data_IF_686798728421
#
_entry.id   IF_686798728421
#
_cell.length_a   1.000
_cell.length_b   1.000
_cell.length_c   1.000
_cell.angle_alpha   90.00
_cell.angle_beta   90.00
_cell.angle_gamma   90.00
#
_symmetry.space_group_name_H-M   'P 1'
#
loop_
_entity.id
_entity.type
_entity.pdbx_description
1 polymer ?
#
# COMPACT_ATOMS: atom_id res chain seq x y z
N UNK A 1 -0.49 7.55 7.01
CA UNK A 1 1.06 6.74 7.43
C UNK A 1 0.42 5.95 8.39
N UNK A 2 1.76 5.16 8.89
CA UNK A 2 1.60 4.09 10.02
C UNK A 2 1.80 4.87 11.21
N UNK A 3 1.92 5.90 11.66
CA UNK A 3 2.38 6.95 12.70
C UNK A 3 1.21 7.80 12.66
N UNK A 4 -0.09 7.17 13.45
CA UNK A 4 -1.38 8.05 13.65
C UNK A 4 -1.46 8.96 14.70
N UNK A 5 -0.81 10.04 14.79
CA UNK A 5 -1.15 11.01 16.07
C UNK A 5 -2.53 11.37 16.40
N UNK A 6 -3.11 11.25 17.41
CA UNK A 6 -4.06 11.76 17.77
C UNK A 6 -4.77 13.20 17.26
N UNK A 7 -3.87 14.26 17.84
CA UNK A 7 -4.44 15.46 17.40
C UNK A 7 -4.40 15.37 15.79
N UNK A 8 -3.89 15.13 14.93
CA UNK A 8 -3.80 14.85 13.61
C UNK A 8 -5.16 14.48 13.06
N UNK A 9 -5.45 13.54 13.56
CA UNK A 9 -6.84 12.21 13.19
C UNK A 9 -7.79 13.14 13.89
N UNK A 10 -8.12 13.97 14.94
CA UNK A 10 -9.19 14.75 15.42
C UNK A 10 -9.41 15.99 14.63
N UNK A 11 -7.96 16.99 14.22
CA UNK A 11 -8.42 17.77 12.97
C UNK A 11 -8.99 17.46 12.12
N UNK A 12 -8.55 16.28 11.15
CA UNK A 12 -8.89 15.83 9.79
C UNK A 12 -10.44 15.12 9.63
N UNK A 13 -10.78 14.77 10.78
CA UNK A 13 -12.11 14.36 11.25
C UNK A 13 -13.10 15.61 11.15
N UNK A 14 -12.92 16.31 12.07
CA UNK A 14 -13.19 17.46 11.96
C UNK A 14 -13.54 18.55 10.67
N UNK A 15 -12.16 18.78 9.71
CA UNK A 15 -12.48 19.45 8.95
C UNK A 15 -13.34 18.52 7.79
N UNK A 16 -13.67 17.77 8.01
CA UNK A 16 -14.17 16.22 6.97
C UNK A 16 -13.40 16.44 5.79
N UNK A 17 -12.12 15.81 6.29
CA UNK A 17 -11.40 16.03 4.72
C UNK A 17 -10.89 14.51 4.39
N UNK A 18 -11.19 13.35 5.24
CA UNK A 18 -10.58 11.89 4.72
C UNK A 18 -12.04 11.33 4.56
N UNK A 19 -11.86 10.84 3.41
CA UNK A 19 -13.26 9.80 3.14
C UNK A 19 -12.97 8.69 4.25
N UNK A 20 -12.13 7.91 4.13
CA UNK A 20 -11.49 6.71 4.23
C UNK A 20 -9.90 6.61 5.24
N UNK A 21 -10.11 5.85 6.57
CA UNK A 21 -8.64 5.86 7.21
C UNK A 21 -8.85 4.87 6.70
N UNK A 22 -6.80 4.08 7.03
CA UNK A 22 -6.25 2.93 6.99
C UNK A 22 -6.15 2.13 8.93
N UNK A 23 -6.19 1.43 9.31
CA UNK A 23 -5.95 0.88 11.09
C UNK A 23 -4.87 -0.16 10.44
N UNK A 24 -3.88 -0.12 11.09
CA UNK A 24 -2.44 -1.00 10.89
C UNK A 24 -2.31 -1.88 12.61
N UNK A 25 -3.45 -1.93 13.31
CA UNK A 25 -3.42 -2.45 14.65
C UNK A 25 -4.81 -1.97 15.26
N UNK A 26 -4.96 -3.07 16.36
CA UNK A 26 -6.32 -2.38 17.07
C UNK A 26 -6.33 -1.67 17.63
N UNK A 27 -5.47 -1.17 18.45
CA UNK A 27 -5.10 0.41 18.94
C UNK A 27 -5.45 1.50 18.67
N UNK A 28 -5.56 1.61 16.84
CA UNK A 28 -5.37 2.21 15.95
C UNK A 28 -7.09 2.75 15.86
N UNK A 29 -7.46 0.97 15.87
CA UNK A 29 -8.91 1.01 15.57
C UNK A 29 -9.52 1.85 16.82
N UNK A 30 -9.22 1.48 17.98
CA UNK A 30 -9.79 2.42 19.17
C UNK A 30 -9.72 3.75 19.20
N UNK A 31 -8.30 3.63 18.75
CA UNK A 31 -8.46 5.54 18.82
C UNK A 31 -9.35 6.35 17.40
N UNK A 32 -9.57 5.58 16.48
CA UNK A 32 -10.34 6.33 15.31
C UNK A 32 -11.82 6.19 15.88
N UNK A 33 -11.86 5.37 16.36
CA UNK A 33 -13.53 5.65 17.44
C UNK A 33 -13.45 6.61 18.11
N UNK A 34 -12.76 6.18 19.01
CA UNK A 34 -12.48 7.77 20.29
C UNK A 34 -12.24 8.80 19.60
N UNK A 35 -11.94 9.00 18.14
CA UNK A 35 -11.74 10.34 17.20
C UNK A 35 -12.87 10.65 16.92
N UNK A 36 -13.53 9.56 16.30
CA UNK A 36 -15.08 9.32 15.61
C UNK A 36 -16.03 10.18 16.35
N UNK A 37 -16.01 9.49 17.78
CA UNK A 37 -17.10 9.91 18.69
C UNK A 37 -17.09 11.28 19.20
N UNK A 38 -15.54 11.50 19.06
CA UNK A 38 -15.37 13.09 19.86
C UNK A 38 -15.67 13.73 18.96
N UNK A 39 -15.66 13.67 17.58
CA UNK A 39 -16.35 14.36 16.31
C UNK A 39 -17.59 14.41 15.78
N UNK A 40 -18.29 13.58 16.89
CA UNK A 40 -19.83 13.25 16.22
C UNK A 40 -19.65 12.64 15.33
N UNK A 41 -19.38 11.69 14.52
CA UNK A 41 -19.23 11.25 13.45
C UNK A 41 -19.67 9.32 13.42
N UNK A 42 -20.37 9.53 12.79
CA UNK A 42 -21.04 7.75 12.72
C UNK A 42 -20.61 7.05 11.61
N UNK A 43 -20.09 5.81 11.01
CA UNK A 43 -20.38 5.25 9.40
C UNK A 43 -18.50 5.69 9.13
N UNK A 44 -18.21 6.41 10.00
CA UNK A 44 -16.13 6.62 9.29
C UNK A 44 -16.22 5.33 9.03
N UNK A 45 -15.51 5.62 7.53
CA UNK A 45 -14.88 4.21 6.66
C UNK A 45 -13.40 3.75 7.48
N UNK A 46 -13.13 2.60 7.40
CA UNK A 46 -12.41 2.33 7.71
C UNK A 46 -11.61 1.19 7.05
N UNK A 47 -10.39 0.70 6.48
CA UNK A 47 -9.98 -0.26 6.24
C UNK A 47 -8.82 -0.55 6.93
N UNK A 48 -9.09 -1.99 7.17
CA UNK A 48 -7.66 -2.74 8.19
C UNK A 48 -7.02 -3.37 7.34
N UNK A 49 -5.33 -3.23 7.55
CA UNK A 49 -4.36 -3.21 7.16
C UNK A 49 -4.15 -4.83 7.63
N UNK A 50 -3.79 -5.63 6.44
CA UNK A 50 -2.92 -7.28 6.73
C UNK A 50 -1.74 -6.96 6.47
N UNK A 51 -1.07 -7.43 7.69
CA UNK A 51 0.48 -7.63 7.17
C UNK A 51 0.52 -8.33 6.22
N UNK A 52 2.30 -8.04 5.68
CA UNK A 52 2.69 -9.15 4.36
C UNK A 52 4.11 -9.52 5.04
N UNK A 53 3.95 -9.86 6.45
CA UNK A 53 4.94 -10.36 7.22
C UNK A 53 6.06 -9.42 7.82
N UNK A 54 6.22 -7.80 7.66
CA UNK A 54 6.80 -7.04 8.14
C UNK A 54 6.32 -6.06 9.19
N UNK A 55 6.51 -5.29 9.43
CA UNK A 55 6.52 -4.09 10.51
C UNK A 55 5.01 -3.86 10.23
N UNK A 56 4.36 -3.70 9.27
CA UNK A 56 3.10 -2.87 8.78
C UNK A 56 2.00 -4.11 8.62
N UNK A 57 0.96 -3.62 9.48
CA UNK A 57 -0.57 -4.30 9.25
C UNK A 57 -0.87 -5.09 10.63
N UNK A 58 -1.84 -5.72 11.05
CA UNK A 58 -2.07 -6.46 11.24
C UNK A 58 -1.80 -7.72 10.84
N UNK A 59 -2.07 -9.45 11.65
CA UNK A 59 -2.38 -10.21 11.56
C UNK A 59 -3.75 -10.80 11.13
N UNK A 60 -3.97 -11.81 10.46
CA UNK A 60 -5.20 -12.53 10.40
C UNK A 60 -6.14 -12.66 11.60
N UNK A 61 -5.56 -13.03 12.89
CA UNK A 61 -6.60 -13.21 14.11
C UNK A 61 -6.57 -11.54 14.51
N UNK A 62 -5.85 -10.66 14.29
CA UNK A 62 -6.14 -8.92 14.65
C UNK A 62 -7.38 -9.16 14.31
N UNK A 63 -7.34 -9.11 12.91
CA UNK A 63 -8.18 -8.72 11.51
C UNK A 63 -9.61 -9.49 12.65
N UNK A 64 -9.51 -10.87 12.51
CA UNK A 64 -10.70 -11.43 12.93
C UNK A 64 -11.13 -11.11 14.54
N UNK A 65 -10.25 -10.50 14.97
CA UNK A 65 -10.63 -9.93 16.19
C UNK A 65 -11.33 -8.82 16.35
N UNK A 66 -10.92 -7.68 15.10
CA UNK A 66 -11.74 -6.54 15.22
C UNK A 66 -13.17 -6.78 14.58
N UNK A 67 -13.33 -7.81 13.97
CA UNK A 67 -14.73 -7.84 13.04
C UNK A 67 -15.58 -8.20 14.21
N UNK A 68 -15.06 -9.58 15.14
CA UNK A 68 -15.67 -10.27 16.11
C UNK A 68 -16.47 -9.41 16.66
N UNK A 69 -15.10 -7.98 17.35
CA UNK A 69 -15.31 -7.17 18.32
C UNK A 69 -16.23 -5.59 17.96
N UNK A 70 -16.73 -5.68 16.15
CA UNK A 70 -17.26 -4.56 15.59
C UNK A 70 -18.33 -3.60 16.41
N UNK A 71 -18.88 -4.55 17.22
CA UNK A 71 -20.01 -3.27 18.37
C UNK A 71 -18.99 -2.97 19.23
N UNK A 72 -17.84 -2.97 19.68
CA UNK A 72 -17.18 -1.82 19.77
C UNK A 72 -16.67 -0.88 19.30
N UNK A 73 -16.57 -0.84 18.33
CA UNK A 73 -16.92 0.25 17.12
C UNK A 73 -18.02 1.08 16.52
N UNK A 74 -18.54 1.54 17.44
CA UNK A 74 -20.32 1.92 16.54
C UNK A 74 -20.16 3.06 15.68
N UNK A 75 -19.14 4.08 15.90
CA UNK A 75 -19.13 5.22 14.61
C UNK A 75 -17.75 5.02 13.85
N UNK A 76 -17.24 3.67 13.93
CA UNK A 76 -16.49 2.88 12.43
C UNK A 76 -17.34 2.12 11.41
N UNK A 77 -17.54 2.07 10.38
CA UNK A 77 -17.47 1.40 9.22
C UNK A 77 -15.93 0.66 8.42
N UNK A 78 -16.27 -0.90 8.45
CA UNK A 78 -15.00 -1.68 8.57
C UNK A 78 -15.75 -1.43 7.04
N UNK A 79 -14.93 -0.90 6.35
CA UNK A 79 -15.34 -1.39 5.14
C UNK A 79 -14.57 -2.07 4.04
N UNK A 80 -12.92 -2.57 4.53
CA UNK A 80 -12.54 -3.29 3.37
C UNK A 80 -11.41 -3.90 3.69
N UNK A 81 -10.41 -4.32 3.38
CA UNK A 81 -9.04 -4.95 3.64
C UNK A 81 -8.06 -3.76 2.91
N UNK A 82 -7.05 -3.59 3.16
CA UNK A 82 -5.87 -3.14 2.42
C UNK A 82 -4.37 -4.15 2.74
N UNK A 83 -3.79 -4.13 1.79
CA UNK A 83 -2.61 -5.31 1.61
C UNK A 83 -1.52 -4.67 0.31
N UNK A 84 -0.37 -4.03 0.95
CA UNK A 84 1.14 -3.82 0.72
C UNK A 84 2.29 -4.46 0.64
N UNK A 85 3.03 -5.70 0.04
CA UNK A 85 3.93 -5.94 0.17
C UNK A 85 5.38 -5.69 -0.42
N UNK A 86 5.41 -5.00 -0.42
CA UNK A 86 6.08 -3.98 -1.22
C UNK A 86 6.39 -3.90 -2.82
N UNK A 87 7.19 -2.71 -3.17
CA UNK A 87 7.72 -2.67 -4.73
C UNK A 87 8.43 -3.54 -5.87
N UNK A 88 8.38 -2.98 -6.76
CA UNK A 88 9.34 -4.26 -7.85
C UNK A 88 9.43 -5.33 -8.12
N UNK A 89 7.96 -5.66 -8.20
CA UNK A 89 7.69 -6.99 -8.09
C UNK A 89 7.84 -7.69 -9.66
N UNK A 90 8.71 -8.67 -9.76
CA UNK A 90 9.09 -9.06 -11.29
C UNK A 90 8.10 -10.28 -11.52
N UNK A 91 7.02 -10.01 -12.48
CA UNK A 91 6.29 -10.81 -13.03
C UNK A 91 4.85 -11.11 -12.36
N UNK A 92 4.16 -11.74 -12.44
CA UNK A 92 2.56 -11.75 -12.68
C UNK A 92 2.48 -12.90 -11.14
N UNK A 93 3.59 -13.78 -11.20
CA UNK A 93 3.18 -15.37 -10.43
C UNK A 93 3.37 -14.63 -8.70
N UNK A 94 3.93 -13.71 -8.12
CA UNK A 94 3.77 -13.03 -7.07
C UNK A 94 2.51 -12.87 -6.55
N UNK A 95 2.12 -11.39 -7.72
CA UNK A 95 0.69 -10.76 -7.49
C UNK A 95 -0.48 -11.86 -7.42
N UNK A 96 -0.29 -13.29 -8.56
CA UNK A 96 -1.14 -13.83 -7.96
C UNK A 96 -1.20 -15.04 -7.11
N UNK A 97 -0.23 -15.29 -6.61
CA UNK A 97 -0.25 -15.75 -4.88
C UNK A 97 -1.06 -14.72 -3.82
N UNK A 98 -0.05 -13.65 -3.97
CA UNK A 98 -0.97 -13.07 -3.27
C UNK A 98 -2.54 -12.06 -3.36
N UNK A 99 -2.99 -12.40 -4.27
CA UNK A 99 -4.32 -11.70 -4.59
C UNK A 99 -5.23 -13.20 -4.06
N UNK A 100 -4.56 -14.59 -4.71
CA UNK A 100 -5.45 -15.64 -4.33
C UNK A 100 -5.42 -16.19 -2.60
N UNK A 101 -4.44 -15.77 -1.94
CA UNK A 101 -4.34 -15.61 -0.97
C UNK A 101 -5.21 -14.76 0.21
N UNK A 102 -5.77 -13.58 -0.32
CA UNK A 102 -6.77 -12.32 0.09
C UNK A 102 -7.61 -12.79 -0.51
N UNK A 103 -8.20 -13.60 -1.25
CA UNK A 103 -9.25 -13.52 -2.06
C UNK A 103 -9.75 -15.32 -0.98
N UNK A 104 -9.02 -15.99 -0.75
CA UNK A 104 -9.32 -16.85 -0.02
C UNK A 104 -9.62 -16.44 1.44
N UNK A 105 -8.81 -15.34 2.09
CA UNK A 105 -9.09 -14.96 3.44
C UNK A 105 -10.74 -13.71 3.29
N UNK A 106 -10.95 -13.04 2.22
CA UNK A 106 -11.80 -12.48 2.08
C UNK A 106 -13.27 -13.41 2.04
N UNK A 107 -12.97 -14.59 1.59
CA UNK A 107 -14.08 -15.33 1.29
C UNK A 107 -14.37 -16.62 2.69
N UNK A 108 -12.90 -16.62 3.92
CA UNK A 108 -13.36 -17.34 4.55
C UNK A 108 -14.26 -16.31 6.20
N UNK A 109 -13.81 -15.29 5.80
CA UNK A 109 -14.22 -14.07 6.64
C UNK A 109 -15.87 -13.75 6.09
N UNK A 110 -16.01 -13.92 5.00
CA UNK A 110 -17.72 -13.57 4.30
C UNK A 110 -18.17 -15.20 4.83
N UNK A 111 -17.88 -16.24 4.95
CA UNK A 111 -18.54 -17.94 5.36
C UNK A 111 -18.51 -17.78 6.40
N UNK A 112 -17.63 -17.83 7.40
CA UNK A 112 -17.27 -17.81 8.59
C UNK A 112 -18.39 -16.66 9.94
N UNK A 113 -17.58 -15.43 9.60
CA UNK A 113 -17.86 -14.24 9.90
C UNK A 113 -19.18 -13.45 10.24
N UNK A 114 -19.99 -14.29 9.24
CA UNK A 114 -21.24 -13.27 9.36
C UNK A 114 -20.78 -11.56 8.74
N UNK A 115 -20.08 -11.47 8.09
CA UNK A 115 -19.44 -10.69 7.57
C UNK A 115 -18.55 -10.28 5.96
N UNK A 116 -18.73 -9.39 5.72
CA UNK A 116 -18.14 -8.96 4.17
C UNK A 116 -17.47 -7.72 4.26
N UNK A 117 -16.60 -7.75 3.86
CA UNK A 117 -15.57 -6.64 2.95
C UNK A 117 -16.46 -6.28 1.99
N UNK A 118 -16.43 -4.89 1.90
CA UNK A 118 -16.76 -4.49 0.38
C UNK A 118 -15.85 -4.23 -0.64
N UNK A 119 -14.53 -3.53 0.10
CA UNK A 119 -13.35 -3.17 -0.71
C UNK A 119 -11.94 -3.60 -0.11
N UNK A 120 -11.27 -3.83 -1.19
CA UNK A 120 -9.88 -4.40 -0.98
C UNK A 120 -9.17 -3.25 -1.79
N UNK A 121 -8.36 -2.71 -0.86
CA UNK A 121 -6.90 -1.77 -1.18
C UNK A 121 -5.81 -2.56 -1.59
N UNK A 122 -5.59 -3.14 -2.80
CA UNK A 122 -4.26 -3.14 -3.12
C UNK A 122 -3.31 -2.92 -3.95
N UNK A 123 -2.13 -2.97 -3.53
CA UNK A 123 -0.91 -2.29 -3.88
C UNK A 123 -0.04 -3.69 -4.76
N UNK A 124 0.08 -3.51 -5.99
CA UNK A 124 0.63 -4.57 -6.50
C UNK A 124 1.61 -4.50 -6.78
N UNK A 125 2.55 -3.49 -6.85
CA UNK A 125 3.84 -3.04 -6.88
C UNK A 125 4.57 -3.15 -7.97
N UNK A 126 3.89 -2.83 -9.04
CA UNK A 126 4.20 -3.17 -10.81
C UNK A 126 5.80 -2.54 -10.76
N UNK A 127 6.86 -3.54 -11.53
CA UNK A 127 7.69 -3.23 -11.30
C UNK A 127 8.19 -2.11 -12.82
N UNK A 128 9.28 -1.36 -12.43
CA UNK A 128 9.58 -0.39 -13.64
C UNK A 128 10.80 -0.43 -13.34
N UNK A 129 11.46 0.24 -14.97
CA UNK A 129 12.99 0.42 -14.97
C UNK A 129 13.64 1.50 -14.17
N UNK A 130 14.52 1.33 -14.10
CA UNK A 130 15.57 2.60 -13.54
C UNK A 130 16.53 2.99 -14.24
N UNK A 131 17.09 2.01 -15.16
CA UNK A 131 18.14 2.43 -16.00
C UNK A 131 17.50 1.69 -17.18
N UNK A 132 18.15 2.64 -18.37
CA UNK A 132 18.11 2.36 -19.81
C UNK A 132 18.74 0.86 -19.82
N UNK A 133 18.26 -0.01 -20.58
CA UNK A 133 18.79 -0.87 -21.49
C UNK A 133 18.03 -2.22 -20.32
N UNK A 134 17.17 -1.97 -19.40
CA UNK A 134 16.40 -2.55 -18.18
C UNK A 134 15.18 -3.12 -19.60
N UNK A 135 15.32 -4.80 -18.79
CA UNK A 135 13.94 -5.17 -19.33
C UNK A 135 12.50 -4.69 -19.01
N UNK A 136 11.37 -4.14 -19.77
CA UNK A 136 10.64 -4.12 -19.52
C UNK A 136 9.26 -5.16 -20.11
N UNK A 137 8.34 -5.28 -19.20
CA UNK A 137 7.04 -5.72 -19.91
C UNK A 137 6.59 -4.64 -20.43
N UNK A 138 5.38 -5.16 -22.21
CA UNK A 138 4.67 -3.94 -22.52
C UNK A 138 3.69 -3.69 -21.01
N UNK A 139 3.37 -2.88 -21.15
CA UNK A 139 2.14 -1.97 -20.01
C UNK A 139 0.91 -2.76 -20.50
N UNK A 140 0.55 -2.38 -21.84
CA UNK A 140 -1.15 -3.38 -22.10
C UNK A 140 -0.56 -4.65 -21.92
N UNK A 141 -0.02 -5.51 -22.18
CA UNK A 141 0.44 -6.89 -21.44
C UNK A 141 0.25 -7.34 -20.26
N UNK A 142 1.08 -6.27 -19.26
CA UNK A 142 1.21 -6.41 -17.79
C UNK A 142 0.01 -6.19 -17.21
N UNK A 143 -0.99 -5.17 -18.14
CA UNK A 143 -2.20 -5.03 -17.70
C UNK A 143 -3.02 -6.00 -17.73
N UNK A 144 -3.22 -7.04 -18.85
CA UNK A 144 -4.27 -7.74 -19.40
C UNK A 144 -3.89 -8.93 -18.74
N UNK A 145 -2.53 -9.42 -18.41
CA UNK A 145 -2.58 -10.11 -17.46
C UNK A 145 -2.56 -10.14 -15.64
N UNK A 146 -2.74 -9.14 -15.82
CA UNK A 146 -3.44 -8.91 -14.06
C UNK A 146 -4.96 -8.46 -14.16
N UNK A 147 -4.71 -7.99 -14.88
CA UNK A 147 -6.80 -7.93 -15.04
C UNK A 147 -7.42 -9.56 -14.89
N UNK A 148 -6.76 -10.54 -15.86
CA UNK A 148 -7.08 -11.74 -15.69
C UNK A 148 -6.97 -12.75 -14.51
N UNK A 149 -6.03 -12.09 -13.60
CA UNK A 149 -6.11 -12.08 -12.19
C UNK A 149 -7.08 -12.09 -11.33
N UNK A 150 -7.22 -10.54 -11.18
CA UNK A 150 -8.53 -10.04 -10.90
C UNK A 150 -9.57 -10.41 -11.26
N UNK A 151 -9.83 -10.94 -12.20
CA UNK A 151 -11.58 -11.64 -13.01
C UNK A 151 -11.32 -12.60 -12.47
N UNK A 152 -10.65 -13.76 -12.16
CA UNK A 152 -10.92 -14.76 -11.65
C UNK A 152 -10.84 -14.74 -9.83
N UNK A 153 -10.88 -13.82 -9.19
CA UNK A 153 -11.13 -13.76 -7.72
C UNK A 153 -12.28 -13.76 -7.80
N UNK A 154 -13.13 -14.52 -6.31
CA UNK A 154 -13.75 -14.51 -6.02
C UNK A 154 -14.65 -13.37 -5.28
N UNK A 155 -14.41 -12.39 -4.51
CA UNK A 155 -14.27 -11.03 -4.07
C UNK A 155 -14.75 -10.42 -5.08
N UNK A 156 -16.15 -10.27 -5.17
CA UNK A 156 -17.27 -9.25 -5.92
C UNK A 156 -17.16 -7.96 -5.30
N UNK A 157 -16.54 -7.67 -4.40
CA UNK A 157 -16.17 -6.07 -3.74
C UNK A 157 -15.75 -4.97 -4.68
N UNK A 158 -15.27 -3.63 -4.63
CA UNK A 158 -14.69 -2.59 -5.21
C UNK A 158 -13.29 -3.01 -4.85
N UNK A 159 -12.10 -3.25 -6.06
CA UNK A 159 -10.90 -3.16 -5.56
C UNK A 159 -10.38 -1.93 -6.41
N UNK A 160 -9.86 -0.88 -5.69
CA UNK A 160 -8.68 -0.17 -5.64
C UNK A 160 -7.37 -0.41 -5.55
N UNK A 161 -6.66 0.47 -6.88
CA UNK A 161 -5.30 0.21 -6.84
C UNK A 161 -4.47 1.17 -6.74
N UNK A 162 -3.13 0.63 -5.36
CA UNK A 162 -1.99 1.60 -5.02
C UNK A 162 -0.48 1.44 -6.35
N UNK A 163 -1.17 2.09 -7.28
CA UNK A 163 0.00 1.94 -8.04
C UNK A 163 1.10 3.38 -8.35
N UNK A 164 1.39 3.82 -7.44
CA UNK A 164 1.97 5.01 -7.20
C UNK A 164 3.05 4.98 -8.42
N UNK A 165 4.41 4.54 -7.66
CA UNK A 165 5.54 4.50 -8.48
C UNK A 165 5.00 3.90 -10.48
N UNK A 166 4.24 3.42 -10.57
CA UNK A 166 4.22 2.82 -11.79
C UNK A 166 3.83 4.15 -12.79
N UNK A 167 2.91 4.93 -12.16
CA UNK A 167 2.12 6.17 -12.78
C UNK A 167 3.20 7.26 -12.54
N UNK A 168 3.88 7.13 -11.41
CA UNK A 168 4.28 8.75 -11.67
C UNK A 168 5.98 8.05 -12.51
N UNK A 169 6.77 7.15 -12.55
CA UNK A 169 7.56 7.03 -12.81
C UNK A 169 8.33 8.08 -13.98
N UNK A 170 7.30 7.88 -15.42
CA UNK A 170 7.33 8.47 -16.28
C UNK A 170 7.21 9.59 -16.43
N UNK A 171 6.52 10.79 -15.22
CA UNK A 171 6.00 12.08 -15.40
C UNK A 171 7.27 13.26 -15.37
N UNK A 172 8.44 13.07 -15.04
CA UNK A 172 9.75 13.83 -15.27
C UNK A 172 11.27 13.23 -15.31
N UNK A 173 11.66 14.35 -15.56
CA UNK A 173 13.41 14.62 -15.60
C UNK A 173 13.80 15.18 -14.10
N UNK A 174 14.75 14.59 -13.88
CA UNK A 174 15.81 15.26 -12.84
C UNK A 174 17.48 15.64 -13.71
N UNK A 175 17.11 16.84 -13.93
CA UNK A 175 18.51 17.19 -14.59
C UNK A 175 19.23 17.52 -13.22
N UNK A 176 20.66 16.83 -13.20
CA UNK A 176 22.26 17.50 -12.39
C UNK A 176 23.24 17.76 -13.02
N UNK A 177 23.72 18.38 -13.01
CA UNK A 177 25.03 19.29 -13.63
C UNK A 177 26.13 18.19 -13.01
N UNK A 178 27.34 17.84 -13.53
CA UNK A 178 28.40 16.96 -13.08
C UNK A 178 29.11 18.61 -13.04
N UNK A 179 29.70 18.47 -11.39
CA UNK A 179 30.51 19.36 -10.67
C UNK A 179 31.93 18.57 -10.80
N UNK A 180 32.57 17.68 -10.68
CA UNK A 180 33.71 17.07 -10.97
C UNK A 180 33.88 15.64 -11.69
N UNK A 181 35.03 15.42 -12.45
CA UNK A 181 35.22 13.80 -13.23
C UNK A 181 35.97 14.02 -12.79
N UNK A 182 36.78 12.55 -12.16
CA UNK A 182 38.28 12.18 -12.03
C UNK A 182 38.06 10.85 -12.38
N UNK A 183 39.44 9.88 -12.42
CA UNK A 183 39.59 8.83 -12.37
C UNK A 183 40.44 8.13 -11.28
N UNK A 184 40.10 6.76 -10.62
CA UNK A 184 40.87 6.46 -9.79
C UNK A 184 40.75 4.65 -9.50
N UNK A 185 42.01 3.99 -9.38
CA UNK A 185 41.76 2.86 -9.83
C UNK A 185 41.23 2.50 -11.12
N UNK A 186 41.69 2.67 -12.30
CA UNK A 186 41.34 2.27 -13.13
C UNK A 186 39.86 2.88 -13.61
N UNK A 187 38.72 3.32 -12.84
CA UNK A 187 37.44 3.64 -12.60
C UNK A 187 37.08 5.03 -12.62
N UNK A 188 35.96 5.37 -14.12
CA UNK A 188 35.77 7.00 -14.33
C UNK A 188 34.16 7.20 -13.10
N UNK A 189 34.62 8.10 -12.28
CA UNK A 189 33.13 8.55 -11.20
C UNK A 189 33.40 10.25 -11.89
N UNK A 190 31.89 10.45 -11.69
CA UNK A 190 31.51 11.85 -12.11
C UNK A 190 30.57 12.02 -10.57
N UNK A 191 31.40 13.29 -10.01
CA UNK A 191 30.50 13.71 -9.27
C UNK A 191 29.40 15.52 -9.42
N UNK A 192 28.66 14.72 -9.06
CA UNK A 192 27.38 15.65 -9.60
C UNK A 192 26.85 16.74 -8.16
N UNK A 193 25.89 17.51 -8.79
CA UNK A 193 25.31 18.99 -7.67
C UNK A 193 23.98 18.18 -7.32
N UNK A 194 23.49 16.68 -7.48
CA UNK A 194 22.76 15.97 -6.82
C UNK A 194 22.48 14.85 -6.29
N UNK A 195 21.91 14.29 -5.34
CA UNK A 195 21.68 13.70 -4.64
C UNK A 195 20.85 12.53 -4.03
N UNK A 196 20.91 11.91 -2.82
CA UNK A 196 20.24 10.77 -2.33
C UNK A 196 18.98 11.92 -1.96
N UNK A 197 19.19 12.99 -1.31
CA UNK A 197 17.92 13.98 -1.22
C UNK A 197 17.31 14.89 -2.00
N UNK A 198 17.31 14.35 -3.02
CA UNK A 198 16.47 14.59 -4.37
C UNK A 198 15.59 13.72 -5.12
N UNK A 199 16.90 12.59 -5.33
CA UNK A 199 16.29 11.34 -6.01
C UNK A 199 16.86 10.12 -4.70
N UNK A 200 15.90 9.33 -4.96
CA UNK A 200 15.73 8.23 -4.18
C UNK A 200 15.48 6.77 -5.12
N UNK A 201 15.95 6.13 -4.96
CA UNK A 201 15.88 4.41 -5.90
C UNK A 201 15.83 3.34 -4.68
N UNK A 202 14.88 2.34 -5.37
CA UNK A 202 15.01 0.94 -4.43
C UNK A 202 16.61 0.57 -4.13
N UNK A 203 17.33 0.52 -5.23
CA UNK A 203 18.91 -0.23 -5.16
C UNK A 203 20.28 0.46 -4.28
N UNK A 204 19.42 2.05 -4.29
CA UNK A 204 20.23 2.98 -3.81
C UNK A 204 21.18 2.80 -1.93
N UNK A 205 20.16 1.84 -1.19
CA UNK A 205 19.57 1.62 -0.14
C UNK A 205 21.29 0.65 -0.13
N UNK A 206 21.35 -0.27 -0.68
CA UNK A 206 22.01 -1.04 -1.01
C UNK A 206 23.83 -0.45 -1.06
N UNK A 207 23.84 0.31 -2.04
CA UNK A 207 25.31 0.39 -2.77
C UNK A 207 26.11 1.28 -1.40
N UNK A 208 25.01 1.74 -0.11
CA UNK A 208 25.72 2.37 0.77
C UNK A 208 26.51 1.38 1.88
N UNK A 209 26.54 0.14 1.80
CA UNK A 209 27.19 -0.83 2.63
C UNK A 209 28.78 -0.92 2.38
#
# INVERSE_FOLDING_TARGET
>A
GVNKEEAHIRWVMAEQGAGTYTAESLNQLSLLETCAAAAGRTGVRVLVRLTSGNQFGMDEEDILASIRNRGCYPHLDLAGLQYYSGTQKRGMEKIKKELEKLDSFLDFVREHMNFEFRELEYGPGFQIPYFEGQEQTDEETLLQEFKKILDSLNFKGIIFLEAGRFLAAPCGSYLTRVADAKRCQGQNYCIVDGGINHVNYYGQTMAMK
#
